data_IF_556260764256
#
_entry.id   IF_556260764256
#
_cell.length_a   1.000
_cell.length_b   1.000
_cell.length_c   1.000
_cell.angle_alpha   90.00
_cell.angle_beta   90.00
_cell.angle_gamma   90.00
#
_symmetry.space_group_name_H-M   'P 1'
#
loop_
_entity.id
_entity.type
_entity.pdbx_description
1 polymer ?
#
# COMPACT_ATOMS: atom_id res chain seq x y z
N UNK A 1 18.28 8.53 8.20
CA UNK A 1 18.16 6.94 8.27
C UNK A 1 17.14 6.53 8.65
N UNK A 2 16.30 6.29 7.61
CA UNK A 2 14.81 6.38 7.55
C UNK A 2 14.36 4.66 7.31
N UNK A 3 12.93 3.45 7.93
CA UNK A 3 12.70 2.86 7.57
C UNK A 3 12.56 2.76 6.17
N UNK A 4 12.70 1.47 5.51
CA UNK A 4 11.99 1.01 4.32
C UNK A 4 10.11 0.99 4.61
N UNK A 5 9.87 1.52 3.35
CA UNK A 5 8.34 2.26 3.38
C UNK A 5 7.59 1.92 2.44
N UNK A 6 6.14 1.03 2.10
CA UNK A 6 5.45 0.29 1.45
C UNK A 6 3.77 1.18 1.81
N UNK A 7 3.66 1.39 0.86
CA UNK A 7 2.34 1.97 1.48
C UNK A 7 1.47 1.64 0.41
N UNK A 8 0.16 0.81 0.90
CA UNK A 8 -0.85 -0.19 -0.01
C UNK A 8 -2.07 0.90 -0.09
N UNK A 9 -2.87 0.81 -0.94
CA UNK A 9 -4.39 1.37 -0.91
C UNK A 9 -5.16 0.55 -1.38
N UNK A 10 -6.38 0.56 -1.24
CA UNK A 10 -7.31 0.38 -1.74
C UNK A 10 -8.30 1.36 -2.82
N UNK A 11 -8.35 0.84 -4.36
CA UNK A 11 -9.23 1.39 -5.36
C UNK A 11 -10.37 2.67 -4.48
N UNK A 12 -11.01 1.49 -3.87
CA UNK A 12 -12.39 1.97 -3.50
C UNK A 12 -12.50 2.41 -2.22
N UNK A 13 -11.43 3.00 -1.93
CA UNK A 13 -11.67 2.82 -0.09
C UNK A 13 -11.72 4.68 -0.08
N UNK A 14 -13.31 5.04 0.96
CA UNK A 14 -13.85 6.27 1.01
C UNK A 14 -12.95 6.20 2.23
N UNK A 15 -13.08 5.53 3.40
CA UNK A 15 -12.28 5.87 4.78
C UNK A 15 -10.89 6.52 4.16
N UNK A 16 -10.15 5.87 4.14
CA UNK A 16 -8.50 6.58 3.12
C UNK A 16 -8.43 6.54 1.78
N UNK A 17 -8.66 7.35 1.26
CA UNK A 17 -8.55 7.83 -0.54
C UNK A 17 -7.56 7.49 -0.56
N UNK A 18 -7.03 6.91 -1.60
CA UNK A 18 -6.05 6.85 -2.51
C UNK A 18 -4.83 8.16 -2.66
N UNK A 19 -5.65 9.20 -2.59
CA UNK A 19 -5.04 10.10 -3.10
C UNK A 19 -4.71 11.13 -1.67
N UNK A 20 -5.26 10.60 -0.68
CA UNK A 20 -4.30 10.62 1.08
C UNK A 20 -3.09 9.91 0.76
N UNK A 21 -3.32 8.80 1.04
CA UNK A 21 -2.01 7.99 0.54
C UNK A 21 -0.58 8.21 -0.29
N UNK A 22 -1.10 8.99 -1.26
CA UNK A 22 -0.41 9.62 -2.52
C UNK A 22 0.48 10.67 -1.67
N UNK A 23 -0.39 11.66 -0.80
CA UNK A 23 0.05 12.55 -0.42
C UNK A 23 0.97 12.30 0.56
N UNK A 24 0.65 11.42 1.21
CA UNK A 24 1.66 10.80 2.21
C UNK A 24 2.82 9.66 1.71
N UNK A 25 2.55 9.19 0.20
CA UNK A 25 3.80 8.51 0.07
C UNK A 25 4.95 9.84 -0.67
N UNK A 26 4.84 11.13 -1.10
CA UNK A 26 5.42 12.02 -1.57
C UNK A 26 6.47 12.30 0.03
N UNK A 27 5.47 12.40 1.01
CA UNK A 27 5.83 13.50 1.96
C UNK A 27 7.09 11.93 2.67
N UNK A 28 7.02 11.00 2.26
CA UNK A 28 7.60 9.62 3.06
C UNK A 28 8.93 9.49 2.08
N UNK A 29 8.65 9.85 0.97
CA UNK A 29 9.43 9.27 -0.47
C UNK A 29 9.04 8.13 -0.89
N UNK A 30 7.92 7.28 -0.45
CA UNK A 30 7.92 5.97 -0.26
C UNK A 30 6.76 5.66 -1.85
N UNK A 31 7.01 4.37 -2.15
CA UNK A 31 6.10 4.06 -3.20
C UNK A 31 4.77 3.58 -2.91
N UNK A 32 3.52 3.80 -3.16
CA UNK A 32 2.31 3.53 -3.13
C UNK A 32 1.71 2.88 -4.24
N UNK A 33 1.32 1.60 -3.98
CA UNK A 33 0.34 0.85 -4.73
C UNK A 33 -0.95 0.80 -4.31
N UNK A 34 -1.67 0.70 -5.63
CA UNK A 34 -2.97 0.66 -5.65
C UNK A 34 -3.63 -0.30 -5.57
N UNK A 35 -4.13 -0.97 -5.03
CA UNK A 35 -5.17 -2.57 -5.33
C UNK A 35 -6.60 -2.10 -6.12
N UNK A 36 -6.53 -2.66 -7.30
CA UNK A 36 -7.52 -2.66 -7.97
C UNK A 36 -9.02 -2.99 -7.64
N UNK A 37 -10.59 -2.72 -7.35
CA UNK A 37 -11.51 -3.17 -7.19
C UNK A 37 -11.55 -3.39 -5.59
N UNK A 38 -10.40 -2.54 -4.79
CA UNK A 38 -10.59 -2.86 -3.38
C UNK A 38 -11.11 -1.71 -2.29
N UNK A 39 -11.51 -1.82 -1.22
CA UNK A 39 -12.17 -1.31 -0.40
C UNK A 39 -11.12 -0.58 0.41
N UNK A 40 -11.78 -0.89 2.50
CA UNK A 40 -11.36 -0.61 3.07
C UNK A 40 -10.09 -1.03 3.80
N UNK A 41 -9.89 -2.80 3.29
CA UNK A 41 -9.92 -3.84 4.17
C UNK A 41 -9.02 -4.91 2.94
N UNK A 42 -7.94 -4.13 2.33
CA UNK A 42 -6.97 -4.88 1.55
C UNK A 42 -6.66 -6.03 1.77
N UNK A 43 -6.26 -6.34 3.07
CA UNK A 43 -5.88 -7.18 3.49
C UNK A 43 -6.53 -8.91 3.67
N UNK A 44 -7.71 -8.35 3.74
CA UNK A 44 -9.15 -9.66 3.61
C UNK A 44 -9.15 -9.33 1.77
N UNK A 45 -9.77 -8.64 1.32
CA UNK A 45 -10.41 -8.19 0.28
C UNK A 45 -9.82 -8.74 -1.24
N UNK A 46 -8.66 -8.23 -0.78
CA UNK A 46 -7.17 -8.42 -2.13
C UNK A 46 -5.99 -9.32 -1.18
N UNK A 47 -6.26 -10.25 -0.74
CA UNK A 47 -5.52 -10.83 0.17
C UNK A 47 -3.90 -11.60 -0.23
N UNK A 48 -4.34 -12.06 -1.56
CA UNK A 48 -3.05 -12.88 -2.68
C UNK A 48 -1.82 -11.89 -3.18
N UNK A 49 -3.14 -10.77 -3.99
CA UNK A 49 -2.41 -9.18 -4.34
C UNK A 49 -1.64 -8.90 -2.69
N UNK A 50 -2.32 -8.47 -1.96
CA UNK A 50 -1.63 -7.74 -0.89
C UNK A 50 -0.64 -8.46 0.32
N UNK A 51 -0.47 -9.87 -0.22
CA UNK A 51 0.45 -10.74 0.46
C UNK A 51 1.68 -10.37 -0.59
N UNK A 52 1.39 -10.68 -1.76
CA UNK A 52 2.88 -10.58 -2.26
C UNK A 52 3.53 -9.56 -2.63
N UNK A 53 2.67 -8.22 -2.44
CA UNK A 53 2.99 -6.97 -1.93
C UNK A 53 4.40 -6.65 -0.77
N UNK A 54 3.63 -7.24 0.50
CA UNK A 54 4.44 -7.42 1.52
C UNK A 54 5.89 -8.35 1.59
N UNK A 55 5.48 -9.66 0.48
CA UNK A 55 6.61 -10.60 0.61
C UNK A 55 7.70 -9.53 0.35
N UNK A 56 7.42 -8.96 -1.68
CA UNK A 56 8.14 -8.65 -2.25
C UNK A 56 9.04 -7.26 -1.73
N UNK A 57 8.18 -6.55 -0.42
CA UNK A 57 9.00 -5.51 0.01
C UNK A 57 9.97 -6.05 0.96
N UNK A 58 9.47 -7.27 1.60
CA UNK A 58 10.39 -8.08 2.98
C UNK A 58 11.58 -8.23 1.93
N UNK A 59 11.94 -9.08 0.22
CA UNK A 59 12.66 -9.12 0.26
C UNK A 59 13.76 -8.41 -0.53
N UNK A 60 13.15 -7.36 -0.42
CA UNK A 60 13.90 -5.91 -0.98
C UNK A 60 14.98 -5.50 0.22
N UNK A 61 14.36 -5.40 1.29
CA UNK A 61 14.83 -5.06 2.63
C UNK A 61 16.21 -6.17 3.03
N UNK A 62 16.46 -7.00 2.79
CA UNK A 62 17.41 -8.29 2.74
C UNK A 62 18.45 -8.13 2.19
#
# INVERSE_FOLDING_TARGET
NGAPILLIAGEDDVATPTTSLQALGETLSAPVTELKQTGHVPSVEASREFTSLIREHLEMIK
#
